data_IF_955622491151
#
_entry.id   IF_955622491151
#
_cell.length_a   1.000
_cell.length_b   1.000
_cell.length_c   1.000
_cell.angle_alpha   90.00
_cell.angle_beta   90.00
_cell.angle_gamma   90.00
#
_symmetry.space_group_name_H-M   'P 1'
#
loop_
_entity.id
_entity.type
_entity.pdbx_description
1 polymer ?
#
# COMPACT_ATOMS: atom_id res chain seq x y z
N UNK A 1 1.50 58.97 -2.69
CA UNK A 1 2.23 57.96 -2.66
C UNK A 1 2.39 57.29 -1.70
N UNK A 2 1.67 56.38 -1.06
CA UNK A 2 1.76 55.57 0.12
C UNK A 2 1.87 53.84 -0.43
N UNK A 3 3.23 53.14 -0.59
CA UNK A 3 3.61 51.72 -0.80
C UNK A 3 3.43 51.17 0.42
N UNK A 4 2.56 50.23 0.33
CA UNK A 4 2.12 49.08 1.20
C UNK A 4 3.20 48.05 0.90
N UNK A 5 3.96 48.18 2.04
CA UNK A 5 4.78 46.55 1.67
C UNK A 5 4.02 45.09 2.69
N UNK A 6 3.69 44.46 1.64
CA UNK A 6 2.85 42.94 2.01
C UNK A 6 3.88 42.23 2.70
N UNK A 7 4.17 41.98 3.88
CA UNK A 7 5.21 41.04 4.83
C UNK A 7 4.55 40.09 4.52
N UNK A 8 4.67 38.70 3.78
CA UNK A 8 4.51 37.34 3.79
C UNK A 8 5.62 36.74 5.05
N UNK A 9 4.64 36.24 5.89
CA UNK A 9 5.05 35.60 7.05
C UNK A 9 4.83 33.92 6.25
N UNK A 10 6.12 33.94 5.82
CA UNK A 10 6.26 31.92 6.28
C UNK A 10 6.25 31.53 7.35
N UNK A 11 5.48 31.24 8.20
CA UNK A 11 5.23 30.07 9.41
C UNK A 11 4.61 29.25 8.92
N UNK A 12 4.76 28.18 7.96
CA UNK A 12 4.63 26.92 8.12
C UNK A 12 5.57 26.13 8.71
N UNK A 13 5.96 25.99 10.19
CA UNK A 13 6.89 25.14 10.69
C UNK A 13 5.77 23.61 10.83
N UNK A 14 5.78 22.87 9.93
CA UNK A 14 4.57 21.74 10.09
C UNK A 14 5.49 21.05 10.84
N UNK A 15 5.30 21.16 12.18
CA UNK A 15 5.58 19.54 13.14
C UNK A 15 5.32 18.42 13.01
N UNK A 16 5.52 17.73 11.58
CA UNK A 16 5.38 16.72 11.18
C UNK A 16 5.85 15.55 12.10
N UNK A 17 5.75 15.05 13.08
CA UNK A 17 5.63 14.21 13.89
C UNK A 17 5.38 13.03 12.96
N UNK A 18 6.31 12.30 12.49
CA UNK A 18 6.57 11.10 11.84
C UNK A 18 6.01 10.03 12.15
N UNK A 19 4.53 9.94 12.02
CA UNK A 19 3.96 8.58 12.25
C UNK A 19 5.06 7.43 12.15
N UNK A 20 4.99 7.14 13.92
CA UNK A 20 5.85 5.50 13.61
C UNK A 20 5.20 4.70 12.94
N UNK A 21 4.21 4.75 12.39
CA UNK A 21 3.88 3.48 11.23
C UNK A 21 4.54 3.70 10.44
N UNK A 22 5.16 5.11 9.74
CA UNK A 22 5.78 5.57 8.49
C UNK A 22 7.22 5.55 8.75
N UNK A 23 8.14 4.85 10.08
CA UNK A 23 9.61 4.45 10.60
C UNK A 23 9.53 2.74 10.06
N UNK A 24 8.01 2.37 10.22
CA UNK A 24 7.89 0.81 10.15
C UNK A 24 7.85 0.31 8.87
N UNK A 25 7.66 1.20 7.68
CA UNK A 25 7.72 0.84 6.23
C UNK A 25 8.99 0.55 5.52
N UNK A 26 8.64 -0.84 4.81
CA UNK A 26 9.65 -1.62 4.57
C UNK A 26 10.83 -0.66 3.80
N UNK A 27 12.13 -0.37 4.02
CA UNK A 27 13.12 0.72 3.34
C UNK A 27 13.12 -0.60 2.07
N UNK A 28 13.58 0.13 0.34
CA UNK A 28 13.65 -0.61 -0.92
C UNK A 28 14.85 -1.74 -0.58
N UNK A 29 16.11 -0.69 0.39
CA UNK A 29 17.11 -1.36 0.80
C UNK A 29 17.23 -1.66 2.29
N UNK A 30 17.59 -2.28 2.26
CA UNK A 30 18.06 -2.58 4.07
C UNK A 30 19.26 -4.05 4.36
N UNK A 31 20.30 -3.18 4.74
CA UNK A 31 21.49 -4.13 4.49
C UNK A 31 21.39 -5.23 5.76
N UNK A 32 20.59 -5.18 6.76
CA UNK A 32 21.13 -6.13 7.67
C UNK A 32 20.08 -7.01 6.96
N UNK A 33 18.80 -7.27 6.52
CA UNK A 33 18.03 -7.85 5.44
C UNK A 33 18.69 -8.25 4.14
N UNK A 34 19.35 -7.48 3.86
CA UNK A 34 20.43 -8.20 2.16
C UNK A 34 21.63 -8.94 3.16
N UNK A 35 22.02 -8.78 3.93
CA UNK A 35 23.03 -9.68 4.41
C UNK A 35 22.89 -11.07 5.07
N UNK A 36 21.43 -10.76 5.52
CA UNK A 36 20.71 -12.04 6.49
C UNK A 36 20.54 -12.98 5.20
N UNK A 37 20.13 -12.46 3.95
CA UNK A 37 19.63 -13.82 2.82
C UNK A 37 20.51 -14.07 2.30
N UNK A 38 21.82 -13.54 2.45
CA UNK A 38 22.83 -13.92 1.79
C UNK A 38 24.08 -14.08 1.85
N UNK A 39 24.05 -15.71 1.98
CA UNK A 39 25.05 -16.41 2.81
C UNK A 39 26.66 -15.63 2.48
N UNK A 40 26.98 -15.21 1.17
CA UNK A 40 28.13 -14.82 0.20
C UNK A 40 28.44 -13.61 0.77
N UNK A 41 27.63 -12.69 0.88
CA UNK A 41 27.94 -11.03 1.97
C UNK A 41 28.02 -10.79 3.12
N UNK A 42 27.59 -12.22 3.95
CA UNK A 42 28.40 -11.55 5.36
C UNK A 42 29.15 -11.45 5.97
N UNK A 43 30.59 -11.26 5.44
CA UNK A 43 31.79 -9.99 5.30
C UNK A 43 31.67 -8.96 5.12
N UNK A 44 30.63 -8.67 4.59
CA UNK A 44 30.78 -7.31 3.52
C UNK A 44 29.71 -6.18 5.19
N UNK A 45 30.34 -5.23 4.75
CA UNK A 45 29.89 -4.04 6.11
C UNK A 45 28.73 -3.17 5.12
N UNK A 46 27.87 -2.18 6.09
CA UNK A 46 26.72 -1.75 5.41
C UNK A 46 26.94 -0.98 3.70
N UNK A 47 28.01 -0.05 3.45
CA UNK A 47 28.58 0.80 2.59
C UNK A 47 28.60 -1.02 1.55
N UNK A 48 29.37 -1.60 1.73
CA UNK A 48 29.98 -2.80 0.84
C UNK A 48 28.49 -3.53 0.13
N UNK A 49 27.79 -3.25 1.01
CA UNK A 49 26.15 -4.24 0.95
C UNK A 49 25.52 -3.31 0.18
N UNK A 50 25.62 -2.08 0.11
CA UNK A 50 24.24 -1.14 -0.75
C UNK A 50 25.17 -0.76 -2.08
N UNK A 51 26.60 -0.74 -2.11
CA UNK A 51 27.11 -0.85 -3.73
C UNK A 51 27.52 -1.96 -3.99
N UNK A 52 27.28 -2.97 -3.56
CA UNK A 52 27.11 -4.37 -3.92
C UNK A 52 25.52 -4.71 -4.67
N UNK A 53 25.16 -3.98 -3.95
CA UNK A 53 23.46 -4.03 -4.08
C UNK A 53 23.08 -3.14 -5.31
N UNK A 54 23.51 -2.02 -5.44
CA UNK A 54 23.35 -1.03 -6.50
C UNK A 54 23.91 -1.72 -7.96
N UNK A 55 25.42 -2.85 -7.60
CA UNK A 55 25.57 -2.57 -9.00
C UNK A 55 25.68 -3.76 -9.79
N UNK A 56 25.55 -4.76 -8.28
CA UNK A 56 25.55 -6.16 -9.17
C UNK A 56 23.94 -6.92 -8.68
N UNK A 57 23.44 -6.98 -7.33
CA UNK A 57 22.00 -7.18 -6.28
C UNK A 57 20.70 -7.13 -7.31
N UNK A 58 20.57 -5.89 -7.86
CA UNK A 58 19.69 -5.52 -8.50
C UNK A 58 19.00 -6.43 -9.45
N UNK A 59 20.55 -5.99 -10.72
CA UNK A 59 20.37 -6.81 -11.39
C UNK A 59 19.92 -8.56 -11.64
N UNK A 60 20.82 -9.01 -10.35
CA UNK A 60 20.58 -10.49 -10.44
C UNK A 60 19.53 -10.81 -9.12
N UNK A 61 18.67 -9.94 -8.94
CA UNK A 61 17.05 -9.78 -9.08
C UNK A 61 17.39 -10.60 -7.03
N UNK A 62 18.62 -10.06 -6.64
CA UNK A 62 18.52 -10.23 -5.12
C UNK A 62 17.75 -9.67 -4.20
N UNK A 63 16.59 -10.25 -3.35
CA UNK A 63 15.65 -9.52 -2.39
C UNK A 63 16.89 -8.85 -0.93
N UNK A 64 16.78 -7.56 -0.69
CA UNK A 64 17.07 -6.49 -0.01
C UNK A 64 16.05 -5.69 0.93
N UNK A 65 14.80 -6.45 0.90
CA UNK A 65 13.76 -5.60 1.53
C UNK A 65 13.14 -6.86 2.69
N UNK A 66 12.39 -6.35 3.56
CA UNK A 66 11.67 -7.43 4.49
C UNK A 66 10.35 -7.46 3.48
N UNK A 67 10.18 -7.10 2.85
CA UNK A 67 8.90 -7.61 1.56
C UNK A 67 9.43 -8.22 0.21
N UNK A 68 9.30 -8.89 0.62
CA UNK A 68 10.05 -10.24 -0.91
C UNK A 68 9.40 -10.26 -2.00
N UNK A 69 7.79 -10.44 -1.46
CA UNK A 69 6.48 -10.85 -2.48
C UNK A 69 5.33 -10.81 -1.86
N UNK A 70 4.88 -11.07 -3.14
CA UNK A 70 2.55 -10.36 -2.17
C UNK A 70 2.55 -10.83 -0.90
N UNK A 71 3.08 -12.17 -0.36
CA UNK A 71 2.40 -12.41 0.70
C UNK A 71 2.68 -11.74 1.93
N UNK A 72 4.59 -11.05 1.26
CA UNK A 72 5.01 -10.32 2.69
C UNK A 72 4.38 -9.04 2.55
N UNK A 73 3.80 -8.30 1.81
CA UNK A 73 2.86 -7.42 1.56
C UNK A 73 1.77 -7.60 2.40
N UNK A 74 0.91 -8.35 2.19
CA UNK A 74 0.01 -8.53 2.56
C UNK A 74 -0.13 -8.48 3.78
N UNK A 75 0.82 -9.49 4.63
CA UNK A 75 1.58 -9.56 6.14
C UNK A 75 1.70 -8.30 6.57
N UNK A 76 2.34 -7.40 6.23
CA UNK A 76 2.75 -6.08 6.15
C UNK A 76 1.08 -5.14 6.43
N UNK A 77 0.39 -4.95 5.30
CA UNK A 77 -1.31 -4.71 5.06
C UNK A 77 -1.57 -4.80 5.82
N UNK A 78 -2.31 -6.31 6.81
CA UNK A 78 -2.91 -6.91 7.56
C UNK A 78 -2.37 -6.17 9.06
N UNK A 79 -1.18 -5.59 9.71
CA UNK A 79 -1.18 -5.04 10.77
C UNK A 79 -1.42 -3.39 10.90
N UNK A 80 -1.70 -3.21 9.70
CA UNK A 80 -2.81 -1.34 9.50
C UNK A 80 -4.19 -1.16 9.77
N UNK A 81 -4.03 -0.45 10.51
CA UNK A 81 -5.21 -0.14 11.57
C UNK A 81 -6.49 0.21 10.99
N UNK A 82 -6.14 0.62 10.02
CA UNK A 82 -7.54 1.01 8.67
C UNK A 82 -7.12 1.05 7.31
N UNK A 83 -7.64 -0.01 7.21
CA UNK A 83 -7.54 0.29 5.04
C UNK A 83 -8.78 -0.16 4.46
N UNK A 84 -8.56 0.30 3.11
CA UNK A 84 -9.19 0.67 2.42
C UNK A 84 -8.86 0.27 1.11
N UNK A 85 -9.63 -1.12 0.60
CA UNK A 85 -9.27 -1.99 -0.50
C UNK A 85 -10.47 -1.48 -1.50
N UNK A 86 -9.88 -1.06 -2.61
CA UNK A 86 -10.67 -1.12 -4.01
C UNK A 86 -10.33 -2.15 -4.86
N UNK A 87 -12.10 -2.34 -5.29
CA UNK A 87 -12.20 -3.25 -6.70
C UNK A 87 -11.64 -4.51 -5.93
N UNK A 88 -12.24 -5.12 -4.70
CA UNK A 88 -11.86 -6.48 -4.30
C UNK A 88 -12.60 -8.07 -5.28
N UNK A 89 -13.22 -7.52 -6.01
CA UNK A 89 -14.23 -8.56 -6.79
C UNK A 89 -14.46 -10.01 -5.54
N UNK A 90 -14.24 -10.82 -5.92
CA UNK A 90 -14.32 -12.27 -5.10
C UNK A 90 -13.13 -12.64 -5.02
N UNK A 91 -12.18 -11.82 -4.43
CA UNK A 91 -10.71 -12.27 -4.38
C UNK A 91 -10.08 -11.11 -3.32
N UNK A 92 -10.34 -10.52 -2.02
CA UNK A 92 -9.64 -9.63 -1.61
C UNK A 92 -8.10 -9.81 -1.15
N UNK A 93 -7.38 -9.24 -1.11
CA UNK A 93 -6.37 -9.15 -0.92
C UNK A 93 -6.16 -9.26 0.88
N UNK A 94 -7.19 -8.81 1.54
CA UNK A 94 -7.00 -8.34 3.10
C UNK A 94 -8.95 -8.53 3.52
N UNK A 95 -8.56 -9.65 4.52
CA UNK A 95 -9.34 -9.99 5.52
C UNK A 95 -9.79 -9.52 6.87
N UNK A 96 -10.89 -8.30 7.57
CA UNK A 96 -10.54 -8.28 8.68
C UNK A 96 -11.45 -7.05 8.62
N UNK A 97 -12.10 -6.84 10.65
CA UNK A 97 -12.30 -5.63 10.97
C UNK A 97 -11.64 -4.09 10.75
N UNK A 98 -10.12 -4.15 10.08
CA UNK A 98 -10.18 -3.14 9.77
C UNK A 98 -9.94 -2.84 8.63
N UNK A 99 -10.13 -3.34 7.50
CA UNK A 99 -10.72 -3.44 6.50
C UNK A 99 -11.94 -2.99 5.62
N UNK A 100 -11.99 -1.74 4.88
CA UNK A 100 -13.13 -1.68 4.03
C UNK A 100 -13.07 -1.60 2.77
N UNK A 101 -13.87 -2.27 2.08
CA UNK A 101 -14.19 -2.35 0.49
C UNK A 101 -15.02 -1.20 -0.17
N UNK A 102 -14.42 -0.50 -1.50
CA UNK A 102 -14.55 0.29 -2.11
C UNK A 102 -15.26 -0.47 -3.32
N UNK A 103 -16.34 -0.32 -4.26
CA UNK A 103 -16.42 -1.55 -5.42
C UNK A 103 -17.11 -0.36 -6.39
N UNK A 104 -17.66 -0.15 -7.55
CA UNK A 104 -18.60 0.57 -8.52
C UNK A 104 -20.01 -0.40 -8.49
N UNK A 105 -19.97 -1.65 -8.18
CA UNK A 105 -21.14 -1.77 -7.94
C UNK A 105 -21.35 -2.33 -6.36
N UNK A 106 -22.76 -2.60 -5.89
CA UNK A 106 -23.43 -2.45 -4.94
C UNK A 106 -23.08 -4.29 -4.88
N UNK A 107 -22.90 -4.67 -3.69
CA UNK A 107 -22.60 -5.69 -2.96
C UNK A 107 -23.31 -6.89 -4.10
N UNK A 108 -25.17 -6.90 -3.85
CA UNK A 108 -25.60 -7.78 -4.32
C UNK A 108 -25.60 -8.48 -6.38
N UNK A 109 -25.02 -6.74 -6.81
CA UNK A 109 -24.38 -6.70 -7.88
C UNK A 109 -23.40 -7.28 -8.01
N UNK A 110 -22.47 -6.98 -7.36
CA UNK A 110 -21.15 -7.40 -7.63
C UNK A 110 -21.08 -9.33 -6.90
N UNK A 111 -21.79 -9.61 -6.08
CA UNK A 111 -22.27 -11.15 -5.97
C UNK A 111 -22.91 -11.85 -7.54
N UNK A 112 -23.58 -11.21 -8.27
CA UNK A 112 -24.24 -11.59 -9.39
C UNK A 112 -23.01 -12.06 -10.55
N UNK A 113 -22.29 -10.56 -10.70
CA UNK A 113 -21.15 -10.61 -11.34
C UNK A 113 -20.07 -12.08 -11.07
N UNK A 114 -20.14 -11.96 -10.03
CA UNK A 114 -18.74 -13.23 -9.38
C UNK A 114 -19.72 -14.31 -9.72
N UNK A 115 -21.18 -14.80 -9.29
CA UNK A 115 -21.49 -16.00 -9.75
C UNK A 115 -21.50 -16.11 -11.72
N UNK A 116 -21.71 -15.22 -12.15
CA UNK A 116 -21.97 -15.57 -13.69
C UNK A 116 -20.42 -15.71 -14.17
N UNK A 117 -19.37 -15.62 -13.60
CA UNK A 117 -18.12 -15.59 -13.94
C UNK A 117 -17.67 -17.32 -13.41
N UNK A 118 -18.50 -18.06 -12.84
CA UNK A 118 -18.16 -19.30 -11.84
C UNK A 118 -17.15 -19.15 -10.98
N UNK A 119 -17.13 -17.64 -10.19
CA UNK A 119 -16.36 -17.87 -9.38
C UNK A 119 -16.97 -18.01 -8.29
N UNK A 120 -16.37 -18.06 -6.82
CA UNK A 120 -17.03 -18.55 -5.38
C UNK A 120 -17.49 -17.10 -4.79
N UNK A 121 -19.01 -16.99 -4.56
CA UNK A 121 -19.83 -16.11 -4.05
C UNK A 121 -19.39 -15.98 -2.80
N UNK A 122 -19.38 -17.01 -2.05
CA UNK A 122 -19.14 -16.51 -0.46
C UNK A 122 -18.03 -15.86 -0.29
N UNK A 123 -16.85 -15.96 -1.13
CA UNK A 123 -15.72 -15.16 -1.08
C UNK A 123 -15.72 -13.36 -1.56
N UNK A 124 -16.80 -13.21 -1.92
CA UNK A 124 -17.21 -11.67 -2.17
C UNK A 124 -17.53 -10.87 -1.23
N UNK A 125 -16.70 -10.00 -0.67
CA UNK A 125 -16.86 -9.09 0.85
C UNK A 125 -18.51 -8.17 0.25
N UNK A 126 -18.92 -8.14 1.69
CA UNK A 126 -19.70 -6.64 1.19
C UNK A 126 -18.77 -5.16 0.53
N UNK A 127 -19.16 -4.47 -0.11
CA UNK A 127 -19.23 -3.38 -0.24
C UNK A 127 -19.72 -2.48 0.80
N UNK A 128 -18.63 -1.50 1.42
CA UNK A 128 -18.82 -0.51 2.44
C UNK A 128 -19.01 0.97 1.64
N UNK A 129 -18.40 1.12 0.80
CA UNK A 129 -18.36 2.15 -0.15
C UNK A 129 -18.65 1.81 -1.87
N UNK A 130 -19.88 2.85 -2.49
CA UNK A 130 -20.24 2.23 -3.73
C UNK A 130 -20.27 3.45 -4.43
N UNK A 131 -19.70 3.27 -6.03
CA UNK A 131 -19.73 4.75 -6.82
C UNK A 131 -19.74 4.30 -7.97
N UNK A 132 -20.59 4.29 -8.73
CA UNK A 132 -20.97 3.50 -10.13
C UNK A 132 -20.56 4.15 -11.10
N UNK A 133 -19.59 5.38 -10.50
CA UNK A 133 -18.44 6.06 -11.64
C UNK A 133 -17.13 6.09 -10.88
N UNK A 134 -16.71 5.29 -10.02
CA UNK A 134 -15.45 5.04 -9.42
C UNK A 134 -15.16 6.51 -8.64
N UNK A 135 -15.83 7.30 -8.41
CA UNK A 135 -15.75 8.88 -7.48
C UNK A 135 -15.40 8.36 -6.05
N UNK A 136 -14.19 8.40 -5.61
CA UNK A 136 -14.01 8.08 -4.26
C UNK A 136 -14.04 9.41 -2.92
N UNK A 137 -15.18 10.46 -3.48
CA UNK A 137 -15.59 11.13 -3.02
C UNK A 137 -16.50 10.57 -1.88
N UNK A 138 -17.24 9.50 -2.33
CA UNK A 138 -17.90 8.87 -1.29
C UNK A 138 -17.70 8.48 -0.31
N UNK A 139 -16.69 7.93 -0.28
CA UNK A 139 -15.37 7.81 1.09
C UNK A 139 -15.42 8.95 1.95
N UNK A 140 -15.98 9.02 3.15
CA UNK A 140 -16.35 9.47 4.19
C UNK A 140 -15.44 9.86 5.21
N UNK A 141 -14.13 8.34 5.15
CA UNK A 141 -13.40 8.38 6.35
C UNK A 141 -12.19 8.42 6.14
N UNK A 142 -11.01 8.20 6.73
CA UNK A 142 -9.75 8.57 6.69
C UNK A 142 -9.32 7.28 7.00
N UNK A 143 -8.01 6.55 5.53
CA UNK A 143 -7.61 5.03 5.69
C UNK A 143 -6.36 5.74 5.98
N UNK A 144 -5.58 4.42 7.00
CA UNK A 144 -3.97 4.80 7.30
C UNK A 144 -3.11 4.03 5.62
N UNK A 145 -4.21 3.07 4.80
CA UNK A 145 -3.59 3.12 3.62
C UNK A 145 -4.80 2.47 2.72
N UNK A 146 -4.80 2.86 0.92
CA UNK A 146 -5.48 2.30 0.20
C UNK A 146 -4.83 1.47 -0.84
N UNK A 147 -5.06 0.34 -1.27
CA UNK A 147 -4.95 -0.71 -1.91
C UNK A 147 -5.59 -1.11 -3.33
N UNK A 148 -5.29 -1.10 -4.67
CA UNK A 148 -5.84 -1.53 -5.52
C UNK A 148 -5.45 -2.75 -6.27
N UNK A 149 -5.99 -4.02 -6.08
CA UNK A 149 -5.56 -4.92 -6.82
C UNK A 149 -6.57 -5.01 -8.45
N UNK A 150 -6.32 -4.84 -9.16
CA UNK A 150 -6.17 -5.18 -10.75
C UNK A 150 -7.95 -3.76 -11.17
N UNK A 151 -7.68 -2.91 -10.23
CA UNK A 151 -9.41 -2.23 -10.27
C UNK A 151 -8.60 -1.13 -11.39
N UNK A 152 -7.63 -0.68 -11.14
CA UNK A 152 -7.06 0.84 -11.86
C UNK A 152 -6.58 0.40 -13.40
N UNK A 153 -6.29 -0.66 -14.05
CA UNK A 153 -6.36 -1.24 -15.49
C UNK A 153 -7.79 -1.11 -16.25
N UNK A 154 -8.62 -0.74 -15.74
CA UNK A 154 -10.22 -1.24 -16.56
C UNK A 154 -10.50 0.10 -16.37
N UNK A 155 -10.24 1.67 -15.94
CA UNK A 155 -10.57 2.95 -15.81
C UNK A 155 -10.03 3.37 -17.26
#
# INVERSE_FOLDING_TARGET
>A
MVKSALTLSNSCAVNQSIDPFFLALPKAFDAEVYRARHADLRSMNAVELETHYRDHGLAEGRCASTVAGREDFIRLLAGIPSVLEIGPLANPMLRGSNVKYFDVLPTEALKRKVAAHGLDVARCPSSDFVSETGDLGVVTMQFDAVISSHASEHQ
#
